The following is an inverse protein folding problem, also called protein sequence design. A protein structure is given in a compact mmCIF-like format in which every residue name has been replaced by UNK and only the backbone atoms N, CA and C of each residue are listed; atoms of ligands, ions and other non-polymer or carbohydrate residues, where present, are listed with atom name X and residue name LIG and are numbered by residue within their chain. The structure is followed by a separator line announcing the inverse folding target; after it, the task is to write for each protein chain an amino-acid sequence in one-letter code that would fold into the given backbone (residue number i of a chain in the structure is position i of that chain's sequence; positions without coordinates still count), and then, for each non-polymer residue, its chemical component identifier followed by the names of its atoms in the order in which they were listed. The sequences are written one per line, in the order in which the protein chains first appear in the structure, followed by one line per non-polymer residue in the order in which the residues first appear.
data_IF_739329074946
#
_entry.id   IF_739329074946
#
_cell.length_a   1.000
_cell.length_b   1.000
_cell.length_c   1.000
_cell.angle_alpha   90.00
_cell.angle_beta   90.00
_cell.angle_gamma   90.00
#
_symmetry.space_group_name_H-M   'P 1'
#
loop_
_entity.id
_entity.type
_entity.pdbx_description
1 polymer ?
#
# COMPACT_ATOMS: atom_id res chain seq x y z
N UNK A 1 23.22 -8.38 6.72
CA UNK A 1 22.51 -7.99 5.86
C UNK A 1 22.72 -5.76 5.94
N UNK A 2 22.96 -5.43 5.23
CA UNK A 2 23.14 -4.57 5.35
C UNK A 2 22.30 -3.63 5.45
N UNK A 3 22.36 -2.07 5.57
CA UNK A 3 21.49 -1.16 5.73
C UNK A 3 20.71 -0.46 4.40
N UNK A 4 21.36 -0.89 3.43
CA UNK A 4 20.85 -0.65 2.52
C UNK A 4 19.52 -1.69 2.12
N UNK A 5 20.25 -3.38 2.40
CA UNK A 5 18.93 -4.12 2.08
C UNK A 5 17.51 -3.82 3.22
N UNK A 6 18.22 -3.76 4.54
CA UNK A 6 16.82 -3.04 5.36
C UNK A 6 15.73 -1.89 4.72
N UNK A 7 16.43 -0.88 4.27
CA UNK A 7 15.55 0.31 3.49
C UNK A 7 15.12 -0.18 2.67
N UNK A 8 15.72 -0.94 1.62
CA UNK A 8 14.75 -1.71 0.48
C UNK A 8 13.49 -2.39 0.83
N UNK A 9 13.66 -3.11 1.72
CA UNK A 9 12.81 -3.96 2.20
C UNK A 9 11.64 -3.40 3.06
N UNK A 10 12.24 -2.45 3.81
CA UNK A 10 11.00 -1.67 4.30
C UNK A 10 10.41 -0.96 3.36
N UNK A 11 10.96 -0.19 2.31
CA UNK A 11 10.10 0.49 0.96
C UNK A 11 9.30 -0.42 -0.16
N UNK A 12 9.66 -1.48 0.24
CA UNK A 12 8.86 -2.60 -0.58
C UNK A 12 7.80 -2.97 0.16
N UNK A 13 8.00 -2.81 1.31
CA UNK A 13 6.72 -3.12 2.40
C UNK A 13 5.65 -2.58 2.01
N UNK A 14 6.41 -0.68 2.22
CA UNK A 14 5.31 0.49 2.49
C UNK A 14 4.58 0.69 0.81
N UNK A 15 5.29 0.05 -0.17
CA UNK A 15 5.07 0.87 -1.59
C UNK A 15 3.90 -0.74 -1.83
N UNK A 16 4.07 -1.45 -1.46
CA UNK A 16 2.93 -3.02 -1.54
C UNK A 16 1.79 -2.70 -0.66
N UNK A 17 1.88 -2.45 0.92
CA UNK A 17 0.85 -1.90 1.43
C UNK A 17 -0.23 -0.81 0.88
N UNK A 18 0.38 -0.04 0.49
CA UNK A 18 -0.55 1.09 -0.17
C UNK A 18 -0.85 0.85 -1.36
N UNK A 19 -0.37 0.20 -1.97
CA UNK A 19 -1.13 -0.38 -3.42
C UNK A 19 -2.17 -1.28 -2.88
N UNK A 20 -2.13 -2.05 -2.59
CA UNK A 20 -2.92 -2.97 -2.00
C UNK A 20 -4.74 -2.62 -1.11
N UNK A 21 -3.72 -1.91 -0.08
CA UNK A 21 -5.05 -0.87 0.55
C UNK A 21 -5.75 0.28 -0.76
N UNK A 22 -4.82 1.00 -1.34
CA UNK A 22 -5.43 1.39 -2.92
C UNK A 22 -6.32 0.92 -3.77
N UNK A 23 -5.88 -0.76 -3.92
CA UNK A 23 -6.50 -1.57 -4.79
C UNK A 23 -7.87 -1.92 -4.04
N UNK A 24 -7.68 -2.00 -2.63
CA UNK A 24 -9.10 -2.65 -1.91
C UNK A 24 -10.33 -1.40 -1.98
N UNK A 25 -9.53 -0.62 -1.23
CA UNK A 25 -10.73 0.58 -2.00
C UNK A 25 -11.29 1.18 -2.90
N UNK A 26 -10.51 1.05 -3.96
CA UNK A 26 -10.89 1.08 -5.17
C UNK A 26 -12.31 0.30 -5.71
N UNK A 27 -11.84 -1.30 -5.28
CA UNK A 27 -13.02 -2.20 -5.66
C UNK A 27 -14.41 -1.91 -4.76
N UNK A 28 -13.84 -1.45 -3.71
CA UNK A 28 -15.15 -1.63 -2.33
C UNK A 28 -15.84 0.01 -2.55
N UNK A 29 -15.10 0.76 -2.98
CA UNK A 29 -15.93 2.45 -3.11
C UNK A 29 -16.96 2.25 -4.33
N UNK A 30 -17.70 1.50 -3.83
CA UNK A 30 -19.10 1.72 -4.96
C UNK A 30 -20.18 3.30 -4.88
N UNK A 31 -19.77 3.56 -3.78
CA UNK A 31 -21.06 4.96 -4.11
C UNK A 31 -20.80 5.78 -2.50
N UNK A 32 -21.06 5.90 -2.35
CA UNK A 32 -21.13 6.40 -1.72
C UNK A 32 -20.46 7.18 -1.31
N UNK A 33 -20.33 7.37 -1.38
CA UNK A 33 -20.38 8.11 -0.83
C UNK A 33 -20.15 8.86 -0.29
N UNK A 34 -20.22 9.28 0.51
CA UNK A 34 -20.61 9.50 1.31
C UNK A 34 -20.06 10.79 1.91
N UNK A 35 -19.49 10.92 1.83
CA UNK A 35 -19.41 11.81 2.29
C UNK A 35 -18.78 12.23 1.97
#
# INVERSE_FOLDING_TARGET
MSYLDIVQVVFLVIVFGVGVISFIRAATSDDKKED
#
